data_IF_686062192385
#
_entry.id   IF_686062192385
#
_cell.length_a   1.000
_cell.length_b   1.000
_cell.length_c   1.000
_cell.angle_alpha   90.00
_cell.angle_beta   90.00
_cell.angle_gamma   90.00
#
_symmetry.space_group_name_H-M   'P 1'
#
loop_
_entity.id
_entity.type
_entity.pdbx_description
1 polymer ?
#
# COMPACT_ATOMS: atom_id res chain seq x y z
N UNK A 1 33.71 -17.81 -12.13
CA UNK A 1 32.68 -17.30 -11.31
C UNK A 1 33.45 -15.96 -11.06
N UNK A 2 32.53 -14.88 -10.69
CA UNK A 2 33.09 -13.43 -10.23
C UNK A 2 33.55 -13.66 -8.77
N UNK A 3 34.31 -13.07 -8.20
CA UNK A 3 34.31 -13.36 -6.61
C UNK A 3 33.17 -12.11 -6.08
N UNK A 4 32.55 -12.54 -5.77
CA UNK A 4 30.97 -11.74 -5.51
C UNK A 4 32.00 -10.56 -3.72
N UNK A 5 32.71 -11.23 -3.13
CA UNK A 5 33.39 -10.98 -2.00
C UNK A 5 34.35 -10.08 -2.16
N UNK A 6 35.02 -10.07 -3.22
CA UNK A 6 36.05 -9.40 -3.43
C UNK A 6 36.00 -7.58 -3.32
N UNK A 7 36.19 -6.79 -2.33
CA UNK A 7 36.10 -5.51 -1.80
C UNK A 7 36.03 -4.57 -2.90
N UNK A 8 36.25 -4.95 -4.55
CA UNK A 8 36.44 -4.31 -5.30
C UNK A 8 34.84 -4.37 -6.38
N UNK A 9 34.38 -5.60 -6.37
CA UNK A 9 32.99 -5.87 -6.82
C UNK A 9 32.46 -5.10 -5.60
N UNK A 10 32.24 -5.47 -4.41
CA UNK A 10 31.38 -4.74 -3.20
C UNK A 10 31.65 -3.37 -3.88
N UNK A 11 32.46 -2.51 -3.79
CA UNK A 11 32.05 -0.93 -4.20
C UNK A 11 31.72 -0.72 -5.37
N UNK A 12 31.92 -1.41 -6.29
CA UNK A 12 31.18 -1.23 -7.72
C UNK A 12 29.70 -1.24 -7.72
N UNK A 13 29.14 -2.67 -6.85
CA UNK A 13 28.05 -2.70 -6.96
C UNK A 13 27.28 -2.09 -5.81
N UNK A 14 28.13 -1.17 -4.98
CA UNK A 14 27.75 -0.11 -3.83
C UNK A 14 27.33 0.88 -4.80
N UNK A 15 28.10 1.56 -5.62
CA UNK A 15 27.99 2.69 -6.50
C UNK A 15 26.83 2.46 -6.96
N UNK A 16 26.71 1.56 -8.21
CA UNK A 16 25.55 1.06 -9.17
C UNK A 16 24.16 1.58 -7.97
N UNK A 17 24.61 1.15 -6.88
CA UNK A 17 23.01 0.84 -5.86
C UNK A 17 23.13 2.54 -5.77
N UNK A 18 24.02 3.63 -5.59
CA UNK A 18 23.99 4.68 -5.10
C UNK A 18 23.46 5.69 -6.28
N UNK A 19 23.59 5.06 -7.67
CA UNK A 19 23.09 5.39 -8.70
C UNK A 19 21.62 5.28 -8.66
N UNK A 20 21.20 4.01 -8.69
CA UNK A 20 19.53 3.61 -8.31
C UNK A 20 18.76 4.48 -7.85
N UNK A 21 19.49 4.71 -6.57
CA UNK A 21 18.82 5.31 -5.45
C UNK A 21 18.41 6.95 -5.89
N UNK A 22 19.49 7.64 -6.44
CA UNK A 22 19.13 9.04 -7.01
C UNK A 22 17.98 8.82 -8.39
N UNK A 23 17.89 7.88 -9.73
CA UNK A 23 17.47 7.36 -10.19
C UNK A 23 15.68 7.19 -9.32
N UNK A 24 16.11 6.38 -8.82
CA UNK A 24 13.97 6.67 -8.08
C UNK A 24 14.01 7.64 -7.61
N UNK A 25 14.60 8.11 -6.64
CA UNK A 25 14.26 9.37 -6.15
C UNK A 25 13.58 10.71 -7.32
N UNK A 26 14.17 10.98 -8.35
CA UNK A 26 13.97 11.45 -9.73
C UNK A 26 12.66 11.16 -9.93
N UNK A 27 12.73 9.80 -10.23
CA UNK A 27 11.41 9.16 -11.00
C UNK A 27 10.06 9.49 -9.73
N UNK A 28 10.39 9.07 -8.63
CA UNK A 28 9.41 8.72 -7.96
C UNK A 28 8.83 10.99 -7.50
N UNK A 29 9.96 11.36 -7.38
CA UNK A 29 9.92 12.72 -7.17
C UNK A 29 8.33 13.58 -8.44
N UNK A 30 8.81 13.21 -9.48
CA UNK A 30 7.91 13.13 -10.79
C UNK A 30 6.52 12.85 -10.77
N UNK A 31 6.95 11.46 -9.76
CA UNK A 31 5.32 11.26 -9.62
C UNK A 31 4.47 12.18 -8.88
N UNK A 32 5.30 12.36 -7.73
CA UNK A 32 4.33 13.13 -6.62
C UNK A 32 4.27 14.17 -7.39
N UNK A 33 4.77 15.16 -8.05
CA UNK A 33 4.53 16.52 -8.64
C UNK A 33 3.26 16.28 -9.20
N UNK A 34 3.00 15.13 -10.42
CA UNK A 34 2.39 14.85 -11.25
C UNK A 34 1.05 14.58 -10.64
N UNK A 35 0.84 14.34 -9.69
CA UNK A 35 -0.18 13.85 -8.64
C UNK A 35 -1.07 14.76 -8.07
N UNK A 36 -0.06 16.04 -7.86
CA UNK A 36 -0.83 16.99 -6.58
C UNK A 36 -1.78 17.57 -6.85
N UNK A 37 -1.94 18.01 -8.36
CA UNK A 37 -3.46 18.44 -8.44
C UNK A 37 -4.47 18.13 -7.99
N UNK A 38 -4.83 16.28 -8.03
CA UNK A 38 -5.80 15.14 -7.22
C UNK A 38 -5.60 15.65 -5.84
N UNK A 39 -4.16 15.67 -5.16
CA UNK A 39 -3.99 16.27 -4.15
C UNK A 39 -4.74 17.17 -3.27
N UNK A 40 -4.41 18.54 -4.01
CA UNK A 40 -5.14 19.84 -4.29
C UNK A 40 -6.78 19.74 -3.82
N UNK A 41 -7.41 19.06 -5.17
CA UNK A 41 -8.83 18.72 -4.92
C UNK A 41 -9.10 18.14 -3.29
N UNK A 42 -8.79 17.79 -3.39
CA UNK A 42 -8.42 16.88 -2.06
C UNK A 42 -8.36 17.32 -0.41
N UNK A 43 -7.55 18.32 -0.62
CA UNK A 43 -7.02 18.88 0.48
C UNK A 43 -7.88 20.24 0.85
N UNK A 44 -8.30 20.80 -0.59
CA UNK A 44 -9.75 22.07 -0.89
C UNK A 44 -10.76 21.58 -0.90
N UNK A 45 -10.88 20.30 0.04
CA UNK A 45 -12.51 19.60 0.05
C UNK A 45 -13.27 19.78 -1.14
N UNK A 46 -12.56 19.60 -2.45
CA UNK A 46 -13.97 19.03 -3.57
C UNK A 46 -13.81 18.33 -3.92
N UNK A 47 -13.34 16.90 -2.69
CA UNK A 47 -14.05 15.04 -2.42
C UNK A 47 -14.04 15.14 -1.48
N UNK A 48 -14.81 13.95 -1.46
CA UNK A 48 -15.15 13.24 -0.17
C UNK A 48 -14.13 12.71 0.38
N UNK A 49 -13.45 13.28 1.88
CA UNK A 49 -12.44 12.43 2.76
C UNK A 49 -13.09 10.79 3.36
N UNK A 50 -11.76 9.87 2.59
CA UNK A 50 -12.47 8.53 3.00
C UNK A 50 -10.93 7.87 3.61
N UNK A 51 -10.97 7.11 5.02
CA UNK A 51 -10.35 6.38 5.17
C UNK A 51 -9.43 5.83 4.63
N UNK A 52 -9.47 5.30 3.40
CA UNK A 52 -8.88 4.64 2.35
C UNK A 52 -7.35 6.10 2.05
N UNK A 53 -8.20 6.86 2.04
CA UNK A 53 -6.94 8.73 1.31
C UNK A 53 -6.09 8.47 2.66
N UNK A 54 -6.11 7.77 3.67
CA UNK A 54 -5.20 7.84 4.79
C UNK A 54 -4.17 7.36 4.82
N UNK A 55 -4.37 6.22 4.04
CA UNK A 55 -3.47 4.90 3.82
C UNK A 55 -2.65 5.68 2.32
N UNK A 56 -3.54 5.93 1.10
CA UNK A 56 -3.01 6.65 0.33
C UNK A 56 -2.09 7.14 0.57
N UNK A 57 -1.98 8.49 1.09
CA UNK A 57 -1.24 9.66 1.56
C UNK A 57 0.08 9.05 2.48
N UNK A 58 -0.03 8.20 3.14
CA UNK A 58 0.73 7.32 4.33
C UNK A 58 2.08 6.31 3.31
N UNK A 59 1.15 5.66 2.45
CA UNK A 59 1.93 5.01 1.23
C UNK A 59 2.90 5.98 0.37
N UNK A 60 2.19 6.96 -0.02
CA UNK A 60 3.30 7.87 -1.11
C UNK A 60 4.04 8.47 -0.45
N UNK A 61 3.80 9.07 0.93
CA UNK A 61 4.92 10.35 1.50
C UNK A 61 6.09 9.37 2.29
N UNK A 62 5.59 8.63 2.88
CA UNK A 62 6.29 7.32 3.64
C UNK A 62 7.39 7.10 2.85
N UNK A 63 6.95 6.41 1.10
CA UNK A 63 8.16 6.39 0.29
C UNK A 63 9.03 6.89 0.12
N UNK A 64 8.58 8.94 -0.36
CA UNK A 64 9.33 9.43 -0.69
C UNK A 64 10.04 10.07 0.89
N UNK A 65 10.02 10.11 1.71
CA UNK A 65 10.73 10.40 3.04
C UNK A 65 11.77 9.47 2.72
N UNK A 66 11.84 7.80 2.70
CA UNK A 66 12.33 6.81 2.88
C UNK A 66 13.46 7.04 1.63
N UNK A 67 13.07 7.06 0.35
CA UNK A 67 14.01 8.04 -0.48
C UNK A 67 15.03 8.93 -0.19
N UNK A 68 14.48 9.65 0.16
CA UNK A 68 15.27 11.27 0.64
C UNK A 68 16.18 10.47 1.78
N UNK A 69 16.04 10.23 2.31
CA UNK A 69 16.94 10.18 3.55
C UNK A 69 17.62 8.61 3.36
N UNK A 70 17.51 7.94 2.68
CA UNK A 70 18.70 6.68 1.79
C UNK A 70 19.24 7.40 1.35
N UNK A 71 18.92 8.12 0.29
CA UNK A 71 19.84 9.05 -0.68
C UNK A 71 20.31 10.23 0.23
N UNK A 72 20.26 10.56 1.28
CA UNK A 72 21.09 11.56 2.23
C UNK A 72 21.89 10.55 3.04
N UNK A 73 21.79 9.59 3.64
CA UNK A 73 22.34 8.49 4.14
C UNK A 73 23.76 7.94 3.53
N UNK A 74 23.55 7.74 1.54
CA UNK A 74 24.56 7.66 0.99
C UNK A 74 25.28 8.53 0.62
N UNK A 75 25.16 9.82 1.09
CA UNK A 75 25.88 10.82 0.63
C UNK A 75 26.47 11.31 1.49
N UNK A 76 26.42 11.43 2.55
CA UNK A 76 27.02 11.87 3.49
C UNK A 76 28.38 10.90 4.03
N UNK A 77 29.71 12.03 4.16
CA UNK A 77 30.96 12.21 4.56
C UNK A 77 31.36 12.38 5.76
N UNK A 78 30.20 13.07 6.22
CA UNK A 78 30.56 13.71 7.67
C UNK A 78 30.13 12.66 9.12
N UNK A 79 30.22 13.28 9.96
CA UNK A 79 30.20 12.61 11.15
C UNK A 79 28.88 12.47 10.94
N UNK A 80 27.42 11.82 11.18
CA UNK A 80 26.21 11.97 11.72
C UNK A 80 25.89 10.69 12.61
N UNK A 81 24.62 10.90 13.21
CA UNK A 81 24.14 9.87 14.00
C UNK A 81 23.13 8.96 13.02
N UNK A 82 24.01 7.69 12.55
CA UNK A 82 23.70 6.91 12.00
C UNK A 82 22.22 5.92 12.00
N UNK A 83 22.52 5.91 13.63
CA UNK A 83 21.56 5.16 14.12
C UNK A 83 20.25 5.94 14.11
N UNK A 84 20.01 7.06 13.90
CA UNK A 84 18.74 7.86 14.18
C UNK A 84 18.60 7.83 12.59
N UNK A 85 19.27 8.28 11.37
CA UNK A 85 19.14 8.31 10.22
C UNK A 85 18.35 6.80 9.00
N UNK A 86 19.09 5.36 9.59
CA UNK A 86 18.81 4.13 9.32
C UNK A 86 17.36 3.74 9.83
N UNK A 87 17.31 4.54 11.18
CA UNK A 87 15.82 3.59 11.94
C UNK A 87 15.14 4.56 11.27
N UNK A 88 15.08 5.60 10.81
CA UNK A 88 13.73 6.48 10.13
C UNK A 88 13.67 5.88 8.65
N UNK A 89 14.59 5.88 8.11
CA UNK A 89 14.86 5.13 6.76
C UNK A 89 13.94 3.49 6.65
N UNK A 90 13.87 2.75 7.71
CA UNK A 90 13.69 1.89 7.97
C UNK A 90 11.97 1.51 8.83
N UNK A 91 12.22 2.86 9.27
CA UNK A 91 10.53 3.11 9.80
C UNK A 91 9.35 3.60 8.33
N UNK A 92 10.15 4.32 7.65
CA UNK A 92 9.20 4.87 6.55
C UNK A 92 9.30 3.91 4.96
N UNK A 93 10.36 3.11 5.15
CA UNK A 93 10.26 2.47 3.93
C UNK A 93 9.57 1.09 4.57
N UNK A 94 9.27 0.45 5.65
CA UNK A 94 8.77 -0.91 6.10
C UNK A 94 6.91 -0.18 5.74
N UNK A 95 7.20 1.36 6.64
CA UNK A 95 5.53 1.84 5.86
C UNK A 95 4.90 2.17 4.99
N UNK A 96 5.93 2.43 3.99
CA UNK A 96 5.38 2.25 2.57
C UNK A 96 5.18 0.80 1.92
N UNK A 97 5.64 -0.18 2.04
CA UNK A 97 5.80 -1.29 2.11
C UNK A 97 4.38 -1.94 2.49
N UNK A 98 4.01 -1.73 3.93
CA UNK A 98 2.95 -2.44 4.69
C UNK A 98 1.85 -1.36 3.92
N UNK A 99 2.05 -0.15 3.72
CA UNK A 99 0.95 0.77 3.33
C UNK A 99 0.18 0.50 1.95
N UNK A 100 1.43 -0.10 0.93
CA UNK A 100 1.02 -0.43 -0.16
C UNK A 100 0.73 -1.90 -0.34
N UNK A 101 0.71 -3.02 0.10
CA UNK A 101 -0.10 -4.15 0.56
C UNK A 101 -1.04 -3.77 1.37
N UNK A 102 -1.54 -2.91 1.96
CA UNK A 102 -2.65 -2.82 2.55
C UNK A 102 -3.65 -1.58 1.36
N UNK A 103 -3.29 -1.04 0.17
CA UNK A 103 -4.08 -0.72 -0.64
C UNK A 103 -4.22 -1.35 -1.76
N UNK A 104 -3.15 -2.86 -1.69
CA UNK A 104 -3.53 -4.20 -2.54
C UNK A 104 -4.97 -4.70 -1.93
N UNK A 105 -5.07 -5.06 -0.56
CA UNK A 105 -5.78 -6.16 0.28
C UNK A 105 -6.94 -4.90 0.18
N UNK A 106 -7.08 -3.65 0.42
CA UNK A 106 -8.66 -2.83 0.45
C UNK A 106 -8.90 -3.03 -1.28
N UNK A 107 -8.33 -3.15 -2.26
CA UNK A 107 -9.24 -3.40 -3.14
C UNK A 107 -9.89 -4.81 -3.25
N UNK A 108 -9.46 -5.80 -2.71
CA UNK A 108 -9.81 -7.26 -2.48
C UNK A 108 -11.22 -7.22 -1.79
N UNK A 109 -10.92 -6.27 -0.66
CA UNK A 109 -12.14 -5.95 -0.03
C UNK A 109 -13.47 -5.87 -0.80
N UNK A 110 -13.29 -4.74 -1.43
CA UNK A 110 -14.26 -4.38 -2.64
C UNK A 110 -14.71 -5.51 -3.65
N UNK A 111 -14.36 -6.20 -4.16
CA UNK A 111 -14.53 -7.43 -5.00
C UNK A 111 -15.03 -8.08 -4.47
N UNK A 112 -14.80 -8.99 -3.11
CA UNK A 112 -15.63 -10.28 -1.82
C UNK A 112 -16.52 -9.20 -1.52
N UNK A 113 -17.06 -7.93 -1.50
CA UNK A 113 -18.27 -7.69 -0.88
C UNK A 113 -18.36 -7.75 0.71
N UNK A 114 -16.61 -7.13 0.92
CA UNK A 114 -16.79 -7.90 2.90
C UNK A 114 -17.41 -9.24 3.07
N UNK A 115 -17.35 -10.17 2.64
CA UNK A 115 -17.60 -11.42 3.21
C UNK A 115 -16.51 -12.18 4.40
N UNK A 116 -17.01 -12.01 5.40
CA UNK A 116 -16.17 -12.08 6.53
C UNK A 116 -15.66 -13.29 6.45
N UNK A 117 -15.43 -14.17 5.88
CA UNK A 117 -14.63 -15.55 5.65
C UNK A 117 -13.16 -14.97 4.74
N UNK A 118 -13.41 -14.31 3.93
CA UNK A 118 -12.40 -13.34 3.35
C UNK A 118 -11.53 -12.30 4.07
N UNK A 119 -12.11 -12.04 4.85
CA UNK A 119 -11.96 -10.25 5.24
C UNK A 119 -11.02 -10.73 6.98
N UNK A 120 -11.39 -11.76 7.16
CA UNK A 120 -11.06 -12.26 8.88
C UNK A 120 -9.81 -12.83 8.74
N UNK A 121 -9.56 -13.76 7.74
CA UNK A 121 -7.86 -14.36 7.61
C UNK A 121 -6.77 -12.92 7.08
N UNK A 122 -7.61 -12.32 6.09
CA UNK A 122 -6.71 -11.87 5.54
C UNK A 122 -6.11 -10.19 6.47
N UNK A 123 -7.43 -9.94 7.15
CA UNK A 123 -6.82 -8.76 8.76
C UNK A 123 -5.57 -9.48 9.23
N UNK A 124 -5.70 -10.77 9.57
CA UNK A 124 -4.85 -11.63 10.33
C UNK A 124 -3.39 -11.15 9.61
N UNK A 125 -3.12 -12.02 8.78
CA UNK A 125 -2.05 -12.13 7.69
C UNK A 125 -1.67 -10.63 7.51
N UNK A 126 -2.30 -9.41 7.81
CA UNK A 126 -1.65 -8.16 7.77
C UNK A 126 -1.35 -7.70 8.79
N UNK A 127 -2.49 -8.02 9.74
CA UNK A 127 -1.43 -7.80 11.00
C UNK A 127 -0.18 -9.02 11.56
N UNK A 128 0.03 -9.88 10.55
CA UNK A 128 1.13 -10.28 10.65
C UNK A 128 2.44 -9.92 10.31
N UNK A 129 1.99 -9.09 8.80
CA UNK A 129 3.13 -8.70 8.44
C UNK A 129 3.52 -7.17 8.68
N UNK A 130 2.64 -6.39 9.51
CA UNK A 130 2.96 -5.16 10.25
C UNK A 130 3.85 -5.61 11.72
N UNK A 131 3.67 -7.26 12.13
CA UNK A 131 4.52 -7.57 13.43
C UNK A 131 6.20 -7.81 12.67
N UNK A 132 5.89 -8.29 11.37
CA UNK A 132 7.58 -8.36 10.67
C UNK A 132 8.24 -7.28 10.54
N UNK A 133 7.45 -6.27 9.92
CA UNK A 133 7.63 -4.87 9.61
C UNK A 133 8.22 -3.78 11.10
N UNK A 134 7.69 -4.57 12.15
CA UNK A 134 8.18 -3.42 12.66
C UNK A 134 9.13 -4.28 13.68
N UNK A 135 9.08 -5.46 13.74
CA UNK A 135 10.64 -6.58 13.92
C UNK A 135 11.64 -6.06 13.24
N UNK A 136 11.74 -5.59 11.99
CA UNK A 136 12.56 -5.42 11.20
C UNK A 136 13.61 -4.27 11.81
N UNK A 137 12.03 -3.04 12.42
CA UNK A 137 13.06 -1.90 12.48
C UNK A 137 14.08 -1.95 13.64
N UNK A 138 14.07 -2.53 14.99
CA UNK A 138 14.65 -3.61 16.00
C UNK A 138 16.52 -4.13 15.54
N UNK A 139 15.94 -4.68 14.59
CA UNK A 139 16.99 -5.47 14.25
C UNK A 139 18.66 -4.62 13.35
N UNK A 140 18.20 -3.93 12.69
CA UNK A 140 18.42 -2.52 11.58
C UNK A 140 19.71 -1.81 12.90
N UNK A 141 21.02 -2.09 13.20
CA UNK A 141 21.54 -1.36 13.77
C UNK A 141 23.06 -0.50 12.96
N UNK A 142 23.31 0.35 12.65
CA UNK A 142 24.29 1.03 12.19
C UNK A 142 25.08 2.06 13.20
N UNK A 143 26.67 1.94 12.89
CA UNK A 143 27.44 2.81 13.43
C UNK A 143 28.04 3.56 12.77
N UNK A 144 28.32 5.22 13.28
CA UNK A 144 29.52 5.38 12.23
C UNK A 144 31.13 4.93 12.06
N UNK A 145 31.81 4.72 10.96
CA UNK A 145 33.19 3.61 11.22
C UNK A 145 33.96 5.37 10.75
N UNK A 146 34.83 5.83 11.81
CA UNK A 146 35.84 7.06 11.19
C UNK A 146 36.82 6.15 9.94
N UNK A 147 37.00 5.24 10.07
CA UNK A 147 37.76 4.31 9.38
C UNK A 147 37.45 4.22 7.33
N UNK A 148 35.93 3.90 7.09
CA UNK A 148 35.09 3.92 6.06
C UNK A 148 34.38 5.61 5.47
N UNK A 149 34.85 6.17 6.67
CA UNK A 149 34.18 7.74 6.57
C UNK A 149 32.74 7.71 5.89
N UNK A 150 31.93 6.41 6.75
CA UNK A 150 30.63 6.04 6.16
C UNK A 150 29.60 5.74 7.03
N UNK A 151 28.65 4.56 7.39
CA UNK A 151 27.74 4.81 8.41
C UNK A 151 28.05 2.88 7.87
N UNK A 152 27.90 2.00 9.12
CA UNK A 152 28.37 0.59 9.21
C UNK A 152 26.67 -0.07 9.39
N UNK A 153 26.18 -1.10 8.82
CA UNK A 153 24.65 -1.33 8.73
C UNK A 153 24.88 -2.96 9.57
N UNK A 154 24.48 -2.86 10.64
CA UNK A 154 24.83 -4.30 11.53
C UNK A 154 23.04 -4.92 11.11
N UNK A 155 22.65 -6.28 10.35
CA UNK A 155 21.57 -6.97 10.24
C UNK A 155 22.15 -8.29 10.88
N UNK A 156 20.79 -8.95 10.75
CA UNK A 156 20.56 -10.47 10.51
C UNK A 156 20.25 -10.43 9.26
N UNK A 157 20.80 -11.07 8.35
CA UNK A 157 20.36 -11.87 6.99
C UNK A 157 19.26 -12.60 6.82
N UNK A 158 19.03 -13.49 8.14
CA UNK A 158 17.74 -14.21 8.20
C UNK A 158 16.28 -13.46 8.49
N UNK A 159 16.17 -12.58 9.06
CA UNK A 159 15.10 -12.37 9.13
C UNK A 159 14.83 -10.76 8.08
N UNK A 160 15.75 -10.42 7.13
CA UNK A 160 15.43 -9.70 5.97
C UNK A 160 15.11 -10.71 5.39
N UNK A 161 15.26 -11.87 5.02
CA UNK A 161 14.81 -13.13 4.14
C UNK A 161 13.43 -13.29 3.83
N UNK A 162 13.21 -13.45 5.72
CA UNK A 162 12.07 -13.27 6.59
C UNK A 162 10.95 -12.58 6.02
N UNK A 163 11.09 -11.26 5.95
CA UNK A 163 10.36 -10.01 5.59
C UNK A 163 9.99 -10.03 4.28
N UNK A 164 10.91 -10.86 3.33
CA UNK A 164 10.84 -10.46 1.84
C UNK A 164 9.71 -11.71 1.34
N UNK A 165 10.22 -12.77 2.49
CA UNK A 165 9.34 -13.65 1.82
C UNK A 165 8.19 -13.70 2.18
N UNK A 166 7.30 -13.44 3.28
CA UNK A 166 6.51 -12.97 3.99
C UNK A 166 5.77 -11.66 3.43
N UNK A 167 5.91 -10.71 3.29
CA UNK A 167 5.50 -9.39 1.96
C UNK A 167 5.33 -10.14 0.37
N UNK A 168 6.14 -11.04 -0.19
CA UNK A 168 6.18 -11.50 -1.32
C UNK A 168 4.73 -12.62 -1.04
N UNK A 169 4.18 -13.44 0.06
CA UNK A 169 3.39 -14.50 -0.12
C UNK A 169 2.36 -13.53 0.48
N UNK A 170 2.40 -12.99 1.11
CA UNK A 170 1.28 -11.97 1.22
C UNK A 170 0.35 -11.52 0.44
N UNK A 171 1.32 -10.75 -0.68
CA UNK A 171 0.67 -9.97 -1.86
C UNK A 171 0.25 -10.74 -2.78
N UNK A 172 0.78 -11.89 -3.27
CA UNK A 172 0.52 -13.45 -3.82
C UNK A 172 -1.01 -13.79 -3.09
N UNK A 173 -0.93 -14.00 -2.01
CA UNK A 173 -2.19 -14.48 -1.36
C UNK A 173 -3.34 -13.48 -1.76
N UNK A 174 -3.31 -12.16 -1.27
CA UNK A 174 -4.31 -10.81 -1.71
C UNK A 174 -4.35 -11.10 -3.40
N UNK A 175 -3.66 -11.24 -4.27
CA UNK A 175 -3.55 -11.29 -5.88
C UNK A 175 -4.40 -12.78 -6.41
N UNK A 176 -4.18 -14.10 -5.65
CA UNK A 176 -4.90 -14.94 -5.50
C UNK A 176 -6.41 -14.83 -5.53
N UNK A 177 -6.77 -14.45 -4.34
CA UNK A 177 -8.18 -13.78 -3.88
C UNK A 177 -8.78 -13.07 -5.06
N UNK A 178 -8.03 -11.98 -5.44
CA UNK A 178 -8.60 -10.56 -6.39
C UNK A 178 -8.80 -11.22 -7.24
N UNK A 179 -7.81 -12.19 -8.24
CA UNK A 179 -8.32 -13.41 -9.48
C UNK A 179 -9.32 -13.94 -9.29
N UNK A 180 -9.77 -14.59 -8.30
CA UNK A 180 -10.80 -15.88 -7.72
C UNK A 180 -11.82 -14.41 -7.51
N UNK A 181 -12.15 -13.57 -6.92
CA UNK A 181 -13.19 -12.78 -6.88
C UNK A 181 -13.92 -12.75 -7.58
N UNK A 182 -12.61 -11.77 -8.71
CA UNK A 182 -13.15 -11.05 -9.74
C UNK A 182 -13.61 -12.63 -11.02
N UNK A 183 -12.86 -13.91 -11.22
CA UNK A 183 -13.12 -14.74 -11.88
C UNK A 183 -14.78 -15.43 -11.50
N UNK A 184 -15.18 -15.33 -10.49
CA UNK A 184 -16.54 -15.90 -9.65
C UNK A 184 -17.74 -14.55 -9.52
N UNK A 185 -17.17 -13.27 -9.81
CA UNK A 185 -18.33 -12.49 -9.73
C UNK A 185 -19.00 -12.33 -11.61
N UNK A 186 -20.69 -12.31 -11.87
CA UNK A 186 -20.94 -12.43 -12.83
C UNK A 186 -21.54 -11.19 -13.02
N UNK A 187 -20.79 -9.87 -12.73
CA UNK A 187 -21.29 -8.21 -12.80
C UNK A 187 -20.40 -8.22 -14.24
N UNK A 188 -21.05 -7.50 -15.31
CA UNK A 188 -20.40 -7.36 -16.64
C UNK A 188 -20.57 -6.03 -16.57
N UNK A 189 -20.10 -5.23 -15.37
CA UNK A 189 -20.04 -3.43 -15.38
C UNK A 189 -18.88 -2.97 -15.73
N UNK A 190 -18.95 -1.67 -16.30
CA UNK A 190 -17.85 -1.15 -17.09
C UNK A 190 -16.69 -0.64 -15.76
N UNK A 191 -17.01 -0.46 -14.49
CA UNK A 191 -16.55 -0.68 -13.32
C UNK A 191 -15.80 -1.97 -13.15
N UNK A 192 -16.06 -3.07 -13.51
CA UNK A 192 -15.43 -4.76 -13.83
C UNK A 192 -14.03 -4.81 -14.79
N UNK A 193 -14.58 -3.81 -16.17
CA UNK A 193 -13.05 -4.12 -16.80
C UNK A 193 -12.33 -2.84 -16.31
N UNK A 194 -12.71 -2.21 -15.39
CA UNK A 194 -11.46 -1.02 -14.85
C UNK A 194 -10.58 -1.86 -14.24
N UNK A 195 -11.59 -2.66 -13.11
CA UNK A 195 -10.80 -3.63 -11.93
C UNK A 195 -10.13 -4.53 -12.79
N UNK A 196 -10.63 -5.22 -14.14
CA UNK A 196 -9.53 -6.51 -14.35
C UNK A 196 -8.47 -6.17 -15.32
N UNK A 197 -8.52 -5.24 -16.10
CA UNK A 197 -7.23 -4.50 -16.96
C UNK A 197 -6.41 -3.98 -16.47
N UNK A 198 -7.06 -2.89 -15.52
CA UNK A 198 -5.71 -2.60 -14.86
C UNK A 198 -5.47 -2.48 -13.69
N UNK A 199 -5.66 -3.84 -13.03
CA UNK A 199 -6.03 -4.29 -11.42
C UNK A 199 -4.99 -5.54 -11.88
N UNK A 200 -5.25 -6.70 -12.44
CA UNK A 200 -4.07 -8.06 -12.52
C UNK A 200 -3.38 -7.62 -13.15
N UNK A 201 -2.66 -6.45 -14.64
CA UNK A 201 -1.58 -6.29 -14.30
C UNK A 201 -0.89 -5.71 -13.46
N UNK A 202 -1.45 -4.83 -12.09
CA UNK A 202 -0.27 -4.23 -11.21
C UNK A 202 -0.57 -5.30 -10.24
N UNK A 203 -1.39 -6.01 -9.89
CA UNK A 203 -0.94 -7.66 -9.14
C UNK A 203 0.01 -8.38 -10.00
N UNK A 204 0.07 -8.69 -10.68
CA UNK A 204 1.30 -9.52 -11.74
C UNK A 204 2.40 -8.63 -11.65
N UNK A 205 2.75 -7.56 -11.74
CA UNK A 205 3.39 -6.62 -11.74
C UNK A 205 4.51 -6.45 -10.46
N UNK A 206 3.63 -6.21 -9.53
CA UNK A 206 4.10 -6.03 -7.88
C UNK A 206 4.49 -7.65 -7.77
N UNK A 207 3.89 -8.30 -7.37
CA UNK A 207 3.81 -9.79 -7.28
C UNK A 207 5.71 -10.23 -8.07
N UNK A 208 6.09 -9.93 -9.66
CA UNK A 208 7.01 -10.10 -10.33
C UNK A 208 8.40 -9.61 -9.53
N UNK A 209 7.82 -7.76 -8.88
CA UNK A 209 8.85 -6.82 -8.72
C UNK A 209 9.09 -7.55 -7.07
N UNK A 210 8.51 -8.20 -6.27
CA UNK A 210 8.76 -8.48 -4.99
C UNK A 210 9.66 -9.90 -5.06
N UNK A 211 9.68 -11.29 -6.72
CA UNK A 211 10.37 -12.05 -6.64
C UNK A 211 11.92 -11.78 -6.76
N UNK A 212 12.24 -10.67 -7.40
CA UNK A 212 13.78 -10.49 -7.40
C UNK A 212 14.61 -10.35 -6.11
N UNK A 213 13.82 -9.44 -5.28
CA UNK A 213 14.39 -8.97 -3.73
C UNK A 213 14.75 -10.59 -3.03
N UNK A 214 13.55 -11.19 -2.85
CA UNK A 214 13.86 -12.79 -2.17
C UNK A 214 14.79 -13.61 -3.07
N UNK A 215 14.60 -13.87 -4.13
CA UNK A 215 15.62 -14.40 -5.21
C UNK A 215 17.16 -13.79 -4.67
N UNK A 216 17.55 -12.55 -4.89
CA UNK A 216 18.94 -11.65 -4.25
C UNK A 216 19.11 -12.13 -3.00
N UNK A 217 18.58 -12.12 -2.31
CA UNK A 217 18.71 -12.20 -1.05
C UNK A 217 18.91 -13.60 -0.26
N UNK A 218 18.20 -14.36 -1.36
CA UNK A 218 18.81 -16.22 -0.63
C UNK A 218 19.94 -16.46 -1.39
N UNK A 219 20.19 -16.31 -2.74
CA UNK A 219 21.58 -16.07 -3.41
C UNK A 219 22.82 -15.70 -2.54
N UNK A 220 22.70 -14.26 -1.63
CA UNK A 220 23.26 -14.21 -0.54
C UNK A 220 24.84 -13.47 -0.80
N UNK A 221 24.60 -13.16 -2.57
CA UNK A 221 26.14 -12.89 -2.96
C UNK A 221 27.02 -11.62 -2.75
N UNK A 222 26.42 -10.25 -1.51
CA UNK A 222 27.18 -9.51 -1.38
C UNK A 222 26.20 -8.55 -0.67
N UNK A 223 26.13 -8.14 0.86
CA UNK A 223 24.90 -7.43 1.45
C UNK A 223 24.51 -6.40 0.33
N UNK A 224 25.54 -5.23 -0.80
CA UNK A 224 24.70 -4.52 -1.79
C UNK A 224 23.27 -5.07 -2.39
N UNK A 225 23.86 -6.37 -2.74
CA UNK A 225 23.06 -7.33 -4.10
C UNK A 225 21.85 -7.46 -3.03
N UNK A 226 22.11 -7.89 -1.93
CA UNK A 226 20.84 -8.36 -0.97
C UNK A 226 19.57 -7.36 -1.07
N UNK A 227 20.20 -6.13 -1.32
CA UNK A 227 19.13 -4.81 -0.75
C UNK A 227 18.98 -4.23 -1.74
N UNK A 228 19.59 -4.08 -2.98
CA UNK A 228 19.43 -3.43 -4.31
C UNK A 228 17.99 -3.69 -5.16
N UNK A 229 17.11 -4.77 -5.45
CA UNK A 229 16.02 -4.75 -5.56
C UNK A 229 14.80 -4.51 -5.17
N UNK A 230 14.66 -4.56 -3.71
CA UNK A 230 13.68 -4.10 -3.10
C UNK A 230 13.19 -2.83 -2.43
N UNK A 231 14.44 -1.55 -3.23
CA UNK A 231 13.67 -0.46 -3.15
C UNK A 231 13.23 0.20 -4.63
N UNK A 232 13.69 -0.42 -5.94
CA UNK A 232 12.89 -0.42 -6.80
C UNK A 232 11.71 -1.32 -7.03
N UNK A 233 12.07 -2.44 -6.61
CA UNK A 233 10.22 -3.09 -6.32
C UNK A 233 9.76 -2.52 -5.44
N UNK A 234 9.39 -1.76 -4.25
CA UNK A 234 8.88 -0.65 -3.67
C UNK A 234 8.57 0.27 -4.36
N UNK A 235 8.95 0.87 -5.37
CA UNK A 235 8.55 2.25 -5.73
C UNK A 235 7.69 2.05 -7.00
N UNK A 236 8.21 0.90 -7.72
CA UNK A 236 7.14 0.58 -9.15
C UNK A 236 5.56 0.03 -8.22
N UNK A 237 5.70 -0.96 -7.41
CA UNK A 237 4.54 -1.31 -6.49
C UNK A 237 4.00 -0.60 -6.08
N UNK A 238 4.68 0.97 -5.51
CA UNK A 238 3.79 1.63 -4.45
C UNK A 238 3.28 3.39 -5.80
N UNK A 239 4.02 3.16 -6.93
CA UNK A 239 3.39 4.28 -7.92
C UNK A 239 2.03 3.67 -8.59
N UNK A 240 1.91 2.09 -8.71
CA UNK A 240 0.76 1.62 -9.56
C UNK A 240 0.08 1.47 -8.26
N UNK A 241 0.30 1.47 -6.87
CA UNK A 241 -1.07 1.28 -6.12
C UNK A 241 -1.91 2.72 -5.98
N UNK A 242 -0.96 3.26 -6.06
CA UNK A 242 -1.33 4.93 -5.75
C UNK A 242 -1.97 5.34 -7.04
N UNK A 243 -1.60 5.40 -7.94
CA UNK A 243 -2.37 5.39 -9.18
C UNK A 243 -3.81 4.64 -9.78
N UNK A 244 -3.77 3.26 -8.95
CA UNK A 244 -4.60 2.75 -9.41
C UNK A 244 -6.04 3.14 -8.22
N UNK A 245 -5.42 3.56 -7.17
CA UNK A 245 -6.09 3.99 -5.89
C UNK A 245 -7.25 5.45 -6.55
N UNK A 246 -5.82 6.62 -7.62
CA UNK A 246 -6.38 7.79 -7.94
C UNK A 246 -7.70 7.50 -8.89
N UNK A 247 -7.14 6.42 -10.19
CA UNK A 247 -8.27 5.78 -10.55
C UNK A 247 -9.87 5.39 -10.28
N UNK A 248 -9.59 4.95 -9.15
CA UNK A 248 -10.61 4.13 -8.57
C UNK A 248 -11.55 5.21 -7.89
N UNK A 249 -10.99 6.20 -7.44
CA UNK A 249 -11.30 7.30 -6.89
C UNK A 249 -12.33 8.24 -7.61
N UNK A 250 -11.19 8.54 -9.19
CA UNK A 250 -12.26 9.52 -9.78
C UNK A 250 -13.80 8.89 -10.20
N UNK A 251 -13.50 7.74 -10.64
CA UNK A 251 -14.64 6.70 -10.77
C UNK A 251 -15.80 6.84 -9.81
N UNK A 252 -15.50 6.57 -9.01
CA UNK A 252 -16.72 6.90 -7.91
C UNK A 252 -17.24 8.05 -7.52
N UNK A 253 -16.30 8.75 -7.95
CA UNK A 253 -16.52 10.09 -7.68
C UNK A 253 -17.91 10.52 -8.75
N UNK A 254 -17.22 10.25 -10.13
CA UNK A 254 -18.01 10.47 -11.47
C UNK A 254 -19.39 9.79 -11.25
N UNK A 255 -19.79 8.35 -10.81
CA UNK A 255 -20.46 7.65 -10.71
C UNK A 255 -22.03 8.69 -9.55
N UNK A 256 -21.17 9.11 -8.77
CA UNK A 256 -22.08 10.48 -7.38
C UNK A 256 -22.17 11.40 -8.31
N UNK A 257 -21.88 12.28 -9.04
CA UNK A 257 -21.84 13.22 -9.92
C UNK A 257 -23.09 13.25 -11.43
N UNK A 258 -22.87 11.70 -11.71
CA UNK A 258 -24.51 11.89 -12.72
C UNK A 258 -25.84 12.46 -12.23
N UNK A 259 -25.76 13.94 -12.72
CA UNK A 259 -27.04 15.20 -12.07
C UNK A 259 -28.87 13.76 -12.74
N UNK A 260 -29.52 13.46 -12.24
CA UNK A 260 -30.66 12.91 -12.40
C UNK A 260 -31.30 13.64 -13.40
N UNK A 261 -30.79 15.47 -13.80
CA UNK A 261 -30.77 15.81 -15.27
C UNK A 261 -30.59 15.24 -16.51
N UNK A 262 -30.11 14.45 -16.37
CA UNK A 262 -29.44 13.73 -17.82
C UNK A 262 -30.49 12.58 -17.81
N UNK A 263 -31.33 12.09 -17.09
CA UNK A 263 -32.34 10.98 -17.38
C UNK A 263 -33.43 12.17 -18.02
N UNK A 264 -33.73 12.13 -19.22
CA UNK A 264 -34.30 13.26 -19.64
C UNK A 264 -35.97 12.28 -20.13
N UNK A 265 -36.89 13.16 -19.84
CA UNK A 265 -37.86 12.37 -19.80
C UNK A 265 -38.10 11.53 -20.88
N UNK A 266 -38.24 10.43 -21.13
CA UNK A 266 -38.98 9.12 -21.70
C UNK A 266 -40.24 9.43 -21.77
N UNK A 267 -40.69 10.15 -22.86
CA UNK A 267 -42.20 9.60 -22.93
C UNK A 267 -42.54 8.62 -24.12
N UNK A 268 -43.18 7.60 -23.18
CA UNK A 268 -43.91 6.83 -24.02
C UNK A 268 -43.77 5.26 -24.77
N UNK A 269 -43.65 4.52 -24.55
CA UNK A 269 -44.75 3.49 -24.88
C UNK A 269 -43.83 1.89 -25.21
N UNK A 270 -43.77 0.86 -24.34
CA UNK A 270 -43.61 -0.38 -24.80
C UNK A 270 -43.45 -1.57 -22.96
N UNK A 271 -44.74 -2.47 -23.37
CA UNK A 271 -45.31 -2.70 -22.16
C UNK A 271 -44.27 -4.31 -22.25
N UNK A 272 -42.68 -4.20 -21.28
CA UNK A 272 -42.79 -5.90 -21.16
C UNK A 272 -42.16 -5.62 -19.75
N UNK A 273 -42.42 -6.68 -19.43
CA UNK A 273 -42.23 -6.93 -17.77
C UNK A 273 -40.82 -7.59 -17.42
N UNK A 274 -39.66 -6.88 -17.28
CA UNK A 274 -39.13 -7.51 -16.49
C UNK A 274 -38.80 -6.80 -15.32
N UNK A 275 -38.66 -7.71 -14.19
CA UNK A 275 -38.26 -7.17 -12.72
C UNK A 275 -37.48 -7.26 -12.79
N UNK A 276 -36.74 -6.03 -12.47
CA UNK A 276 -35.70 -5.47 -12.02
C UNK A 276 -35.85 -5.02 -10.75
N UNK A 277 -34.71 -5.79 -9.83
CA UNK A 277 -34.88 -5.55 -8.41
C UNK A 277 -33.74 -4.43 -8.19
N UNK A 278 -34.52 -2.99 -7.87
CA UNK A 278 -33.69 -1.84 -7.31
C UNK A 278 -32.70 -2.34 -6.58
N UNK A 279 -31.36 -2.10 -7.49
CA UNK A 279 -29.82 -2.16 -6.68
C UNK A 279 -29.78 -0.78 -6.10
N UNK A 280 -29.86 -0.62 -4.48
CA UNK A 280 -29.24 0.27 -3.66
C UNK A 280 -27.63 0.55 -4.10
N UNK A 281 -27.73 1.73 -4.12
CA UNK A 281 -25.85 1.99 -3.52
C UNK A 281 -25.44 1.37 -2.99
N UNK A 282 -24.27 0.91 -2.88
CA UNK A 282 -23.56 0.51 -2.24
C UNK A 282 -22.65 1.75 -1.47
N UNK A 283 -23.19 2.28 -0.34
CA UNK A 283 -22.53 3.14 0.69
C UNK A 283 -21.63 2.06 1.41
N UNK A 284 -20.29 1.84 1.05
CA UNK A 284 -19.27 0.76 2.06
C UNK A 284 -18.70 2.20 3.00
N UNK A 285 -19.90 2.31 4.41
CA UNK A 285 -19.57 2.86 5.72
C UNK A 285 -19.06 2.06 6.74
N UNK A 286 -17.96 1.83 6.98
CA UNK A 286 -17.33 0.75 7.90
C UNK A 286 -17.28 1.54 9.24
N UNK A 287 -18.78 1.70 9.44
CA UNK A 287 -18.85 1.39 10.64
C UNK A 287 -18.21 0.95 12.33
N UNK A 288 -17.55 0.73 12.38
CA UNK A 288 -17.06 -0.28 13.50
C UNK A 288 -17.58 0.01 14.85
N UNK A 289 -18.90 -0.84 15.21
CA UNK A 289 -19.77 -1.10 16.29
C UNK A 289 -18.56 -1.09 17.38
N UNK A 290 -18.28 0.33 18.04
CA UNK A 290 -18.14 -0.26 19.82
C UNK A 290 -18.89 -0.78 20.75
N UNK A 291 -19.04 -2.43 20.98
CA UNK A 291 -19.76 -2.43 21.62
C UNK A 291 -19.25 -1.90 23.34
N UNK A 292 -20.34 -1.48 24.24
CA UNK A 292 -19.92 -1.70 25.56
C UNK A 292 -21.21 -1.92 26.14
N UNK A 293 -21.06 -3.12 26.83
CA UNK A 293 -22.45 -4.04 28.13
C UNK A 293 -21.98 -3.48 28.97
N UNK A 294 -23.15 -3.49 29.74
CA UNK A 294 -23.11 -3.50 31.29
C UNK A 294 -24.50 -2.23 31.73
N UNK A 295 -25.76 -2.37 31.59
CA UNK A 295 -26.19 -2.38 33.11
C UNK A 295 -26.38 -1.42 33.83
N UNK A 296 -27.64 -0.44 34.20
CA UNK A 296 -28.71 -1.76 34.68
C UNK A 296 -30.08 -1.04 34.87
N UNK A 297 -31.75 -1.32 34.90
CA UNK A 297 -32.27 -1.34 34.56
C UNK A 297 -32.79 -0.92 36.17
N UNK A 298 -34.06 0.57 36.21
CA UNK A 298 -35.15 0.52 36.91
C UNK A 298 -36.17 1.88 36.41
N UNK A 299 -37.24 0.85 36.25
CA UNK A 299 -38.53 1.42 35.81
C UNK A 299 -38.94 2.11 37.05
N UNK A 300 -39.86 4.02 37.25
CA UNK A 300 -41.44 3.82 37.24
C UNK A 300 -41.88 4.95 36.98
N UNK A 301 -43.47 4.56 36.61
CA UNK A 301 -44.05 5.68 36.70
C UNK A 301 -43.93 6.67 37.47
N UNK A 302 -45.24 7.45 37.16
CA UNK A 302 -46.44 8.43 37.61
C UNK A 302 -46.25 9.64 37.37
N UNK A 303 -47.27 9.91 36.79
CA UNK A 303 -47.90 11.00 36.70
C UNK A 303 -48.19 12.71 37.07
N UNK A 304 -48.38 13.75 35.98
CA UNK A 304 -49.23 14.83 36.09
C UNK A 304 -48.90 15.63 37.16
N UNK A 305 -49.56 16.97 36.72
CA UNK A 305 -49.64 18.33 37.98
C UNK A 305 -48.49 19.62 38.18
N UNK A 306 -49.34 20.74 37.58
CA UNK A 306 -49.32 21.95 38.16
C UNK A 306 -48.20 22.18 39.49
N UNK A 307 -47.43 23.43 39.37
CA UNK A 307 -47.62 25.00 39.26
C UNK A 307 -46.06 25.32 38.90
#
# INVERSE_FOLDING_TARGET
MPDWSDPLEIQRDTEVFVKILILLLGLYTWEVLGSLRFEWQVISGKKKFTWLMVVYFLCKYSLLMCLIVVNIATGVSTEVNCGALYTFSQIAGNTAIGTTSALLMFRTFAIWSTKKYIVIPLCVLFLGQWALLLHGYTIVKSSWSPEAMACVVYTKPEIIKAIYVYTMLFDLTVLLLSIAGLLLSPARSGLWGLLFTDGVIYFIASFTAYLFPVVFAYLNLNPAMNIICPVPASVCSGIVACRLFVRLSDRVHADVYIPEALVGPSEAKGRINHNCSTSTPIVVDIHIRHSAKGSESYTSDVDDEHF
#
